data_IF_341716628353
#
_entry.id   IF_341716628353
#
_cell.length_a   1.000
_cell.length_b   1.000
_cell.length_c   1.000
_cell.angle_alpha   90.00
_cell.angle_beta   90.00
_cell.angle_gamma   90.00
#
_symmetry.space_group_name_H-M   'P 1'
#
loop_
_entity.id
_entity.type
_entity.pdbx_description
1 polymer ?
#
# COMPACT_ATOMS: atom_id res chain seq x y z
N UNK A 1 -33.57 8.34 -5.82
CA UNK A 1 -33.04 7.51 -6.87
C UNK A 1 -31.70 7.46 -6.20
N UNK A 2 -30.89 5.81 -5.80
CA UNK A 2 -29.81 5.48 -5.69
C UNK A 2 -28.92 5.75 -6.48
N UNK A 3 -27.42 6.83 -6.80
CA UNK A 3 -26.68 6.50 -7.30
C UNK A 3 -25.32 5.64 -6.99
N UNK A 4 -25.22 4.51 -7.99
CA UNK A 4 -24.52 3.41 -7.48
C UNK A 4 -23.03 4.06 -6.98
N UNK A 5 -22.74 3.85 -5.84
CA UNK A 5 -21.09 4.04 -4.95
C UNK A 5 -20.11 3.75 -5.94
N UNK A 6 -19.19 4.72 -6.03
CA UNK A 6 -18.06 4.43 -6.50
C UNK A 6 -17.03 3.43 -6.04
N UNK A 7 -16.63 2.42 -6.12
CA UNK A 7 -16.31 1.45 -5.06
C UNK A 7 -14.73 1.55 -6.02
N UNK A 8 -13.64 1.83 -4.68
CA UNK A 8 -12.19 1.26 -5.13
C UNK A 8 -11.98 0.40 -4.34
N UNK A 9 -11.09 -1.05 -4.47
CA UNK A 9 -10.34 -1.84 -3.75
C UNK A 9 -9.21 -1.36 -3.94
N UNK A 10 -8.51 -1.28 -2.67
CA UNK A 10 -6.96 -0.93 -2.38
C UNK A 10 -6.62 -2.40 -1.16
N UNK A 11 -5.56 -3.07 -1.77
CA UNK A 11 -4.70 -3.92 -1.17
C UNK A 11 -3.42 -3.14 -0.77
N UNK A 12 -2.65 -3.76 0.25
CA UNK A 12 -1.68 -3.05 1.01
C UNK A 12 -1.03 -3.93 1.35
N UNK A 13 0.62 -3.84 1.54
CA UNK A 13 1.53 -4.33 2.32
C UNK A 13 2.76 -3.72 2.15
N UNK A 14 3.48 -4.48 3.35
CA UNK A 14 4.80 -3.59 4.15
C UNK A 14 5.88 -4.76 4.64
N UNK A 15 6.79 -4.67 4.29
CA UNK A 15 7.93 -5.44 4.64
C UNK A 15 9.36 -4.78 4.76
N UNK A 16 9.83 -5.36 5.42
CA UNK A 16 11.45 -5.81 5.91
C UNK A 16 12.19 -6.70 6.36
N UNK A 17 13.64 -6.83 5.92
CA UNK A 17 14.61 -7.26 6.07
C UNK A 17 15.77 -6.67 7.58
N UNK A 18 14.74 -7.13 8.58
CA UNK A 18 15.40 -6.91 9.84
C UNK A 18 14.38 -5.83 10.03
N UNK A 19 13.93 -5.78 11.72
CA UNK A 19 13.16 -4.49 12.41
C UNK A 19 13.89 -3.73 13.45
N UNK A 20 14.58 -2.87 13.10
CA UNK A 20 14.78 -2.33 11.93
C UNK A 20 15.84 -2.78 10.88
N UNK A 21 15.56 -1.98 9.53
CA UNK A 21 16.24 -2.46 8.42
C UNK A 21 15.45 -2.37 7.20
N UNK A 22 16.31 -2.59 6.00
CA UNK A 22 16.25 -2.00 4.48
C UNK A 22 14.26 -2.28 4.41
N UNK A 23 13.21 -1.74 4.07
CA UNK A 23 12.04 -2.03 4.27
C UNK A 23 11.15 -1.37 2.80
N UNK A 24 10.37 -2.03 2.50
CA UNK A 24 9.43 -2.00 1.31
C UNK A 24 8.42 -1.74 1.57
N UNK A 25 7.19 -1.00 0.62
CA UNK A 25 5.88 -0.88 0.83
C UNK A 25 5.16 -0.81 -0.75
N UNK A 26 3.79 -1.08 -0.66
CA UNK A 26 3.41 -1.09 -2.04
C UNK A 26 2.17 -1.16 -1.61
N UNK A 27 0.83 -0.52 -2.99
CA UNK A 27 -0.44 -0.34 -2.77
C UNK A 27 -0.93 -0.79 -4.31
N UNK A 28 -1.96 -1.65 -3.95
CA UNK A 28 -2.76 -2.00 -5.59
C UNK A 28 -4.24 -1.16 -5.42
N UNK A 29 -4.48 -0.49 -5.99
CA UNK A 29 -5.69 0.38 -6.19
C UNK A 29 -5.97 -0.16 -7.28
N UNK A 30 -7.30 -0.76 -7.15
CA UNK A 30 -8.42 -1.25 -8.26
C UNK A 30 -9.70 -0.46 -8.76
N UNK A 31 -10.26 -0.36 -9.64
CA UNK A 31 -11.49 0.53 -10.01
C UNK A 31 -12.28 -0.51 -10.76
N UNK A 32 -12.92 -1.03 -10.45
CA UNK A 32 -12.99 -2.13 -11.82
C UNK A 32 -12.01 -2.73 -12.58
N UNK A 33 -11.66 -2.63 -13.71
CA UNK A 33 -10.74 -3.25 -14.50
C UNK A 33 -9.50 -2.71 -14.35
N UNK A 34 -9.62 -1.32 -13.99
CA UNK A 34 -8.36 -0.17 -14.06
C UNK A 34 -7.41 -0.50 -12.48
N UNK A 35 -6.51 -0.60 -12.90
CA UNK A 35 -5.60 -0.81 -11.34
C UNK A 35 -4.06 -0.01 -11.84
N UNK A 36 -3.89 0.80 -10.49
CA UNK A 36 -2.67 1.59 -10.59
C UNK A 36 -2.02 0.70 -8.98
N UNK A 37 -0.45 0.64 -9.48
CA UNK A 37 0.43 0.56 -8.30
C UNK A 37 1.11 1.49 -7.95
N UNK A 38 1.41 1.57 -6.19
CA UNK A 38 1.82 2.25 -5.60
C UNK A 38 3.34 1.99 -5.03
N UNK A 39 4.29 2.28 -5.05
CA UNK A 39 5.62 1.18 -3.90
C UNK A 39 6.97 2.22 -4.05
N UNK A 40 7.32 2.13 -2.73
CA UNK A 40 8.48 2.94 -2.36
C UNK A 40 9.31 1.95 -0.96
N UNK A 41 10.51 2.39 -0.78
CA UNK A 41 11.61 1.84 -0.39
C UNK A 41 12.32 2.90 1.07
N UNK A 42 12.52 2.38 1.49
CA UNK A 42 13.51 3.02 3.13
C UNK A 42 14.77 2.29 3.39
N UNK A 43 15.80 2.85 3.58
CA UNK A 43 16.58 1.80 3.92
C UNK A 43 16.71 1.56 5.34
N UNK A 44 15.92 2.56 6.23
CA UNK A 44 16.23 2.02 7.42
C UNK A 44 14.84 2.49 8.07
N UNK A 45 14.29 1.43 8.47
CA UNK A 45 12.73 1.76 8.77
C UNK A 45 12.26 0.69 9.23
N UNK A 46 10.73 0.16 9.84
CA UNK A 46 10.44 -1.25 10.83
C UNK A 46 9.07 -1.70 10.03
N UNK A 47 8.75 -3.13 10.10
CA UNK A 47 7.56 -3.48 9.66
C UNK A 47 6.95 -2.76 9.53
N UNK A 48 5.75 -2.56 10.61
CA UNK A 48 4.71 -1.43 11.25
C UNK A 48 4.79 -0.55 10.30
N UNK A 49 5.98 0.47 10.01
CA UNK A 49 6.00 1.54 9.46
C UNK A 49 6.12 1.62 7.91
N UNK A 50 6.15 0.40 7.20
CA UNK A 50 6.06 0.22 5.71
C UNK A 50 4.91 -0.43 5.76
N UNK A 51 3.90 -1.49 6.43
CA UNK A 51 2.52 -1.30 6.52
C UNK A 51 1.97 0.21 6.12
N UNK A 52 1.51 0.44 7.81
CA UNK A 52 1.19 1.95 7.71
C UNK A 52 1.53 3.36 6.01
N UNK A 53 2.98 2.93 6.22
CA UNK A 53 3.15 3.59 4.74
C UNK A 53 2.16 3.18 3.69
N UNK A 54 2.45 2.14 3.21
CA UNK A 54 1.19 1.10 2.37
C UNK A 54 -0.11 1.42 2.14
N UNK A 55 -1.40 2.14 3.64
CA UNK A 55 -2.01 2.62 3.93
C UNK A 55 -2.27 3.78 3.34
N UNK A 56 -1.22 4.63 3.62
CA UNK A 56 -1.21 6.41 3.59
C UNK A 56 -0.74 7.24 2.62
N UNK A 57 -0.04 6.36 1.57
CA UNK A 57 0.77 6.55 0.17
C UNK A 57 -0.27 6.21 -0.84
#
# INVERSE_FOLDING_TARGET
MHKPTKHVEIFTDGACRGNPGPGGWGALLRYGTIEKHLYGAEPDTTNNRMEMTAVIR
#
